data_IF_219546826719
#
_entry.id   IF_219546826719
#
_cell.length_a   1.000
_cell.length_b   1.000
_cell.length_c   1.000
_cell.angle_alpha   90.00
_cell.angle_beta   90.00
_cell.angle_gamma   90.00
#
_symmetry.space_group_name_H-M   'P 1'
#
loop_
_entity.id
_entity.type
_entity.pdbx_description
1 polymer ?
#
# COMPACT_ATOMS: atom_id res chain seq x y z
N UNK A 1 10.23 -29.87 12.13
CA UNK A 1 10.68 -28.56 12.57
C UNK A 1 12.28 -28.21 11.64
N UNK A 2 11.91 -27.20 10.33
CA UNK A 2 12.85 -26.41 9.83
C UNK A 2 12.06 -26.09 8.57
N UNK A 3 11.83 -24.96 8.54
CA UNK A 3 11.08 -24.47 7.34
C UNK A 3 11.54 -24.86 6.27
N UNK A 4 11.06 -24.95 4.88
CA UNK A 4 10.71 -25.31 3.53
C UNK A 4 9.94 -23.77 3.44
N UNK A 5 10.95 -23.58 2.45
CA UNK A 5 10.05 -22.20 1.78
C UNK A 5 8.70 -22.36 0.52
N UNK A 6 7.83 -22.39 1.04
CA UNK A 6 7.03 -22.68 -0.13
C UNK A 6 6.86 -21.17 -0.81
N UNK A 7 7.91 -21.83 -2.31
CA UNK A 7 7.79 -20.91 -3.17
C UNK A 7 6.51 -20.62 -3.92
N UNK A 8 5.69 -19.55 -3.79
CA UNK A 8 4.20 -19.09 -4.16
C UNK A 8 3.53 -19.91 -5.38
N UNK A 9 4.67 -21.37 -6.28
CA UNK A 9 3.60 -22.19 -6.90
C UNK A 9 2.64 -23.14 -6.73
N UNK A 10 3.36 -23.56 -5.36
CA UNK A 10 2.70 -24.47 -4.89
C UNK A 10 0.99 -24.25 -4.39
N UNK A 11 1.11 -22.64 -3.68
CA UNK A 11 -0.17 -21.89 -3.63
C UNK A 11 -1.10 -22.18 -4.78
N UNK A 12 -0.94 -22.08 -5.79
CA UNK A 12 -1.62 -21.09 -7.06
C UNK A 12 -2.31 -22.91 -7.47
N UNK A 13 -1.54 -23.84 -6.93
CA UNK A 13 -2.24 -25.26 -7.55
C UNK A 13 -3.82 -25.28 -6.73
N UNK A 14 -3.41 -24.78 -5.37
CA UNK A 14 -4.51 -25.38 -4.10
C UNK A 14 -5.68 -24.30 -4.39
N UNK A 15 -5.27 -23.28 -4.72
CA UNK A 15 -6.74 -22.27 -5.29
C UNK A 15 -7.27 -22.51 -6.43
N UNK A 16 -6.57 -23.40 -7.14
CA UNK A 16 -7.02 -23.87 -8.65
C UNK A 16 -8.17 -24.66 -8.15
N UNK A 17 -8.35 -25.16 -7.51
CA UNK A 17 -9.51 -26.59 -6.98
C UNK A 17 -10.47 -25.99 -5.39
N UNK A 18 -10.75 -24.83 -4.92
CA UNK A 18 -12.24 -24.07 -4.62
C UNK A 18 -12.73 -24.08 -5.91
N UNK A 19 -13.47 -25.16 -5.55
CA UNK A 19 -14.88 -25.64 -6.25
C UNK A 19 -15.75 -24.17 -6.02
N UNK A 20 -15.84 -23.50 -7.29
CA UNK A 20 -17.15 -22.66 -7.43
C UNK A 20 -18.29 -23.78 -7.33
N UNK A 21 -18.77 -23.27 -5.76
CA UNK A 21 -20.16 -23.94 -5.81
C UNK A 21 -21.02 -23.41 -6.83
N UNK A 22 -21.75 -24.80 -7.11
CA UNK A 22 -22.62 -24.41 -8.42
C UNK A 22 -23.89 -23.77 -7.50
N UNK A 23 -24.18 -23.37 -7.38
CA UNK A 23 -25.88 -22.25 -6.82
C UNK A 23 -26.51 -22.58 -8.04
N UNK A 24 -27.28 -23.40 -8.31
CA UNK A 24 -28.00 -23.36 -9.24
C UNK A 24 -29.47 -22.52 -8.84
N UNK A 25 -29.68 -22.29 -7.78
CA UNK A 25 -30.89 -21.58 -7.50
C UNK A 25 -30.43 -19.91 -6.96
N UNK A 26 -28.98 -19.48 -6.96
CA UNK A 26 -29.22 -18.27 -6.45
C UNK A 26 -28.21 -18.19 -4.68
N UNK A 27 -27.77 -17.49 -4.18
CA UNK A 27 -27.50 -17.38 -3.10
C UNK A 27 -27.88 -17.22 -1.86
N UNK A 28 -29.05 -16.30 -2.21
CA UNK A 28 -29.86 -15.82 -1.24
C UNK A 28 -30.80 -17.30 -0.91
N UNK A 29 -31.07 -18.73 -1.81
CA UNK A 29 -31.31 -19.65 -1.16
C UNK A 29 -31.33 -20.55 -0.07
N UNK A 30 -29.93 -20.15 -0.01
CA UNK A 30 -29.05 -20.79 0.77
C UNK A 30 -29.33 -20.98 1.96
N UNK A 31 -29.95 -22.45 3.10
CA UNK A 31 -30.11 -22.30 4.05
C UNK A 31 -28.99 -22.21 5.17
N UNK A 32 -29.41 -21.34 6.05
CA UNK A 32 -28.40 -21.21 7.18
C UNK A 32 -28.47 -22.58 8.13
N UNK A 33 -27.53 -23.19 8.40
CA UNK A 33 -27.03 -24.40 9.10
C UNK A 33 -28.11 -23.79 10.50
N UNK A 34 -28.96 -24.82 11.48
CA UNK A 34 -29.19 -24.54 12.43
C UNK A 34 -28.85 -24.16 13.60
N UNK A 35 -27.34 -24.64 13.45
CA UNK A 35 -26.71 -24.26 14.61
C UNK A 35 -26.46 -22.41 14.51
N UNK A 36 -25.76 -21.76 13.48
CA UNK A 36 -25.89 -20.38 13.53
C UNK A 36 -26.87 -19.79 13.66
N UNK A 37 -28.16 -20.15 13.61
CA UNK A 37 -29.49 -20.00 13.49
C UNK A 37 -29.69 -19.79 15.02
N UNK A 38 -29.05 -20.88 16.06
CA UNK A 38 -29.31 -20.49 17.82
C UNK A 38 -28.00 -19.66 17.81
N UNK A 39 -27.14 -20.14 17.81
CA UNK A 39 -26.52 -18.68 18.14
C UNK A 39 -26.52 -17.23 18.23
N UNK A 40 -27.83 -16.68 16.56
CA UNK A 40 -28.28 -15.47 16.66
C UNK A 40 -29.73 -15.54 17.83
N UNK A 41 -29.29 -16.24 18.69
CA UNK A 41 -30.42 -16.09 19.65
C UNK A 41 -32.41 -16.35 19.43
N UNK A 42 -32.45 -16.93 18.32
CA UNK A 42 -33.56 -16.64 17.71
C UNK A 42 -34.67 -18.22 18.17
N UNK A 43 -33.88 -19.02 18.48
CA UNK A 43 -34.64 -20.84 18.67
C UNK A 43 -35.68 -20.31 19.85
N UNK A 44 -35.69 -19.94 20.69
CA UNK A 44 -36.78 -20.51 22.14
C UNK A 44 -37.96 -19.41 21.99
N UNK A 45 -38.51 -18.47 20.73
CA UNK A 45 -40.12 -18.11 20.56
C UNK A 45 -40.52 -17.98 18.91
N UNK A 46 -39.75 -19.42 18.77
CA UNK A 46 -40.60 -20.01 17.71
C UNK A 46 -42.15 -20.78 17.57
N UNK A 47 -43.00 -19.87 17.56
CA UNK A 47 -44.39 -20.18 17.37
C UNK A 47 -44.54 -20.11 16.00
N UNK A 48 -44.63 -21.61 15.49
CA UNK A 48 -45.12 -21.98 14.04
C UNK A 48 -45.15 -22.18 12.81
N UNK A 49 -44.88 -20.78 12.78
CA UNK A 49 -44.34 -19.34 11.30
C UNK A 49 -43.14 -19.69 10.52
N UNK A 50 -42.31 -20.69 11.25
CA UNK A 50 -40.71 -20.66 10.96
C UNK A 50 -40.49 -20.74 9.32
N UNK A 51 -40.92 -19.97 8.86
CA UNK A 51 -40.40 -20.01 7.03
C UNK A 51 -39.21 -18.35 7.28
N UNK A 52 -38.96 -17.87 8.09
CA UNK A 52 -38.82 -16.29 7.67
C UNK A 52 -37.22 -16.13 8.26
N UNK A 53 -36.50 -17.35 8.76
CA UNK A 53 -34.89 -16.90 8.81
C UNK A 53 -34.46 -18.39 7.99
N UNK A 54 -34.49 -19.17 7.73
CA UNK A 54 -33.87 -20.28 6.93
C UNK A 54 -33.12 -20.33 5.82
N UNK A 55 -33.01 -19.05 4.97
CA UNK A 55 -32.45 -18.81 4.16
C UNK A 55 -31.28 -17.40 4.26
N UNK A 56 -30.36 -17.55 3.28
CA UNK A 56 -29.38 -16.29 3.65
C UNK A 56 -29.83 -15.28 3.22
N UNK A 57 -31.16 -14.88 1.85
CA UNK A 57 -31.53 -13.69 2.06
C UNK A 57 -32.76 -13.30 3.04
N UNK A 58 -33.10 -13.72 4.08
CA UNK A 58 -34.06 -13.36 4.98
C UNK A 58 -33.13 -13.14 5.96
N UNK A 59 -32.02 -13.64 6.34
CA UNK A 59 -30.55 -12.94 7.16
C UNK A 59 -30.25 -11.63 6.71
N UNK A 60 -29.69 -11.55 5.42
CA UNK A 60 -29.38 -10.29 4.76
C UNK A 60 -30.54 -8.99 5.21
N UNK A 61 -31.63 -9.18 4.89
CA UNK A 61 -32.90 -8.44 4.58
C UNK A 61 -32.90 -7.68 6.29
N UNK A 62 -32.88 -8.86 7.69
CA UNK A 62 -33.47 -8.56 8.98
C UNK A 62 -31.59 -8.09 9.10
N UNK A 63 -30.67 -8.34 8.80
CA UNK A 63 -29.49 -7.89 9.43
C UNK A 63 -28.27 -7.14 8.60
N UNK A 64 -28.72 -7.40 7.61
CA UNK A 64 -27.29 -6.63 6.34
C UNK A 64 -27.38 -5.12 6.69
N UNK A 65 -28.08 -4.30 7.26
CA UNK A 65 -28.36 -2.93 7.58
C UNK A 65 -26.81 -2.81 8.75
N UNK A 66 -26.78 -3.95 9.80
CA UNK A 66 -25.57 -4.02 10.51
C UNK A 66 -24.24 -4.74 10.23
N UNK A 67 -23.86 -4.92 8.46
CA UNK A 67 -22.52 -5.23 7.84
C UNK A 67 -22.05 -4.24 7.72
N UNK A 68 -20.97 -4.57 8.31
CA UNK A 68 -19.98 -3.44 8.03
C UNK A 68 -18.68 -3.86 7.30
N UNK A 69 -18.15 -4.90 6.96
CA UNK A 69 -17.38 -5.47 6.38
C UNK A 69 -17.44 -6.98 5.79
N UNK A 70 -16.79 -6.53 3.93
CA UNK A 70 -17.18 -7.47 2.78
C UNK A 70 -16.05 -8.32 2.69
N UNK A 71 -15.88 -8.86 2.39
CA UNK A 71 -14.65 -9.62 1.57
C UNK A 71 -15.80 -10.95 0.20
N UNK A 72 -15.56 -10.03 -1.28
CA UNK A 72 -15.89 -10.94 -2.08
C UNK A 72 -14.63 -11.75 -3.17
N UNK A 73 -15.38 -12.91 -3.46
CA UNK A 73 -14.42 -13.51 -4.46
C UNK A 73 -15.48 -12.77 -6.09
N UNK A 74 -14.87 -12.44 -7.09
CA UNK A 74 -15.08 -12.30 -8.24
C UNK A 74 -16.52 -12.77 -8.93
N UNK A 75 -16.20 -14.01 -9.11
CA UNK A 75 -17.73 -15.01 -9.10
C UNK A 75 -18.84 -14.36 -8.02
N UNK A 76 -19.00 -14.04 -7.39
CA UNK A 76 -19.72 -13.66 -6.04
C UNK A 76 -20.59 -11.91 -6.57
N UNK A 77 -19.85 -11.26 -7.71
CA UNK A 77 -20.01 -10.17 -7.58
C UNK A 77 -20.58 -10.03 -8.93
N UNK A 78 -22.28 -10.57 -8.48
CA UNK A 78 -23.43 -10.65 -9.52
C UNK A 78 -24.88 -9.56 -8.73
N UNK A 79 -25.85 -8.98 -9.74
CA UNK A 79 -26.62 -8.59 -9.15
C UNK A 79 -27.73 -8.78 -8.07
N UNK A 80 -27.63 -9.99 -7.69
CA UNK A 80 -27.80 -10.94 -6.85
C UNK A 80 -27.42 -10.40 -5.87
N UNK A 81 -26.24 -10.03 -5.46
CA UNK A 81 -25.32 -9.74 -4.26
C UNK A 81 -25.95 -8.08 -3.60
N UNK A 82 -25.92 -7.43 -4.53
CA UNK A 82 -26.41 -6.09 -4.76
C UNK A 82 -28.09 -5.95 -3.75
N UNK A 83 -28.58 -7.18 -4.35
CA UNK A 83 -30.26 -6.95 -4.34
C UNK A 83 -30.03 -7.67 -2.81
N UNK A 84 -29.31 -8.79 -2.26
CA UNK A 84 -29.28 -8.98 -0.78
C UNK A 84 -28.62 -8.18 -0.09
N UNK A 85 -27.56 -7.21 -0.28
CA UNK A 85 -27.27 -6.04 0.49
C UNK A 85 -27.61 -4.56 0.34
N UNK A 86 -28.57 -4.56 -0.35
CA UNK A 86 -28.83 -3.46 -0.67
C UNK A 86 -29.52 -2.69 0.93
N UNK A 87 -29.54 -2.83 1.93
CA UNK A 87 -29.89 -1.86 3.20
C UNK A 87 -28.29 -2.07 3.94
N UNK A 88 -27.31 -2.47 3.35
CA UNK A 88 -26.12 -2.76 3.99
C UNK A 88 -24.94 -1.13 4.22
N UNK A 89 -24.46 -0.96 5.22
CA UNK A 89 -23.72 0.07 5.38
C UNK A 89 -22.16 -0.11 5.97
N UNK A 90 -21.92 -0.55 4.23
CA UNK A 90 -20.33 -1.17 4.62
C UNK A 90 -19.57 -0.23 4.33
N UNK A 91 -18.26 -0.04 5.38
CA UNK A 91 -17.06 0.82 5.85
C UNK A 91 -16.04 0.29 5.34
N UNK A 92 -15.97 -1.21 4.54
CA UNK A 92 -14.82 -1.66 4.34
C UNK A 92 -15.36 -3.06 3.07
N UNK A 93 -14.46 -2.77 2.13
CA UNK A 93 -14.90 -3.93 0.76
C UNK A 93 -13.67 -4.46 0.34
N UNK A 94 -13.74 -5.45 0.89
CA UNK A 94 -12.44 -6.23 -0.67
C UNK A 94 -12.69 -7.31 -0.87
N UNK A 95 -12.38 -6.83 -2.42
CA UNK A 95 -12.97 -7.96 -3.81
C UNK A 95 -11.55 -8.35 -4.08
N UNK A 96 -11.37 -9.56 -4.23
CA UNK A 96 -10.65 -10.61 -4.98
C UNK A 96 -10.74 -10.94 -6.72
N UNK A 97 -9.61 -11.82 -7.11
CA UNK A 97 -9.74 -12.69 -8.18
C UNK A 97 -10.37 -11.98 -9.84
N UNK A 98 -10.49 -10.84 -9.59
CA UNK A 98 -11.26 -10.33 -11.01
C UNK A 98 -10.46 -10.63 -12.46
N UNK A 99 -11.05 -11.48 -12.75
CA UNK A 99 -10.56 -11.92 -13.93
C UNK A 99 -11.29 -11.42 -15.53
N UNK A 100 -12.08 -11.16 -15.44
CA UNK A 100 -12.93 -10.54 -16.94
C UNK A 100 -14.51 -9.76 -16.35
N UNK A 101 -14.51 -8.63 -17.20
CA UNK A 101 -15.49 -7.77 -17.49
C UNK A 101 -16.71 -7.94 -16.92
N UNK A 102 -17.09 -9.07 -17.23
CA UNK A 102 -18.49 -9.14 -16.75
C UNK A 102 -19.39 -9.09 -15.21
N UNK A 103 -18.12 -8.58 -14.25
CA UNK A 103 -18.29 -8.57 -12.99
C UNK A 103 -18.56 -7.06 -12.47
N UNK A 104 -18.14 -5.77 -13.57
CA UNK A 104 -17.70 -4.48 -13.32
C UNK A 104 -19.12 -3.84 -12.73
N UNK A 105 -20.27 -3.94 -13.21
CA UNK A 105 -21.05 -3.69 -13.36
C UNK A 105 -22.14 -3.88 -11.73
N UNK A 106 -22.09 -5.09 -11.02
CA UNK A 106 -22.14 -5.49 -9.53
C UNK A 106 -21.11 -4.79 -8.89
N UNK A 107 -20.38 -4.62 -8.92
CA UNK A 107 -19.11 -4.03 -8.04
C UNK A 107 -19.45 -2.48 -8.22
N UNK A 108 -19.69 -2.23 -9.19
CA UNK A 108 -19.98 -0.89 -9.30
C UNK A 108 -21.29 -0.82 -8.65
N UNK A 109 -22.49 -1.54 -8.87
CA UNK A 109 -23.68 -0.99 -7.80
C UNK A 109 -23.06 -1.02 -6.67
N UNK A 110 -22.65 -2.08 -6.30
CA UNK A 110 -22.55 -2.50 -4.37
C UNK A 110 -21.75 -1.13 -3.91
N UNK A 111 -20.99 -0.42 -4.43
CA UNK A 111 -19.89 0.54 -4.24
C UNK A 111 -20.68 2.09 -4.07
N UNK A 112 -21.84 1.92 -5.05
CA UNK A 112 -22.77 3.13 -5.50
C UNK A 112 -23.86 2.85 -4.21
N UNK A 113 -24.29 1.98 -3.52
CA UNK A 113 -25.19 1.66 -2.85
C UNK A 113 -24.51 1.92 -1.16
N UNK A 114 -23.52 1.93 -0.76
CA UNK A 114 -22.17 2.38 -0.11
C UNK A 114 -21.88 3.39 -0.07
N UNK A 115 -21.48 4.27 -1.27
CA UNK A 115 -20.33 5.21 -1.43
C UNK A 115 -20.56 6.23 0.16
N UNK A 116 -21.67 6.56 0.54
CA UNK A 116 -21.90 7.44 1.74
C UNK A 116 -21.13 6.47 3.52
N UNK A 117 -21.17 5.23 3.71
CA UNK A 117 -20.35 4.70 4.06
C UNK A 117 -18.86 4.15 4.21
N UNK A 118 -18.36 3.69 2.93
CA UNK A 118 -17.07 3.17 2.86
C UNK A 118 -16.35 4.22 3.52
N UNK A 119 -15.21 3.25 3.95
CA UNK A 119 -13.95 4.35 3.68
C UNK A 119 -13.15 3.21 3.77
N UNK A 120 -13.07 2.20 3.26
CA UNK A 120 -11.64 1.20 3.03
C UNK A 120 -12.32 0.41 1.73
N UNK A 121 -11.24 0.52 0.64
CA UNK A 121 -11.42 -0.41 -0.56
C UNK A 121 -10.29 -0.98 -0.80
N UNK A 122 -10.14 -2.44 -1.08
CA UNK A 122 -9.37 -3.13 -1.16
C UNK A 122 -9.72 -4.13 -2.54
N UNK A 123 -8.67 -4.18 -3.49
CA UNK A 123 -8.49 -5.21 -4.53
C UNK A 123 -7.59 -6.06 -4.46
N UNK A 124 -7.46 -7.39 -4.65
CA UNK A 124 -6.38 -8.39 -4.41
C UNK A 124 -6.45 -9.21 -5.96
N UNK A 125 -5.76 -9.49 -6.75
CA UNK A 125 -5.75 -10.76 -8.08
C UNK A 125 -6.88 -9.85 -8.67
N UNK A 126 -6.35 -9.13 -9.39
CA UNK A 126 -7.23 -8.55 -10.36
C UNK A 126 -7.10 -8.14 -11.72
N UNK A 127 -8.01 -7.82 -12.73
CA UNK A 127 -7.33 -8.01 -13.99
C UNK A 127 -7.77 -6.58 -14.21
N UNK A 128 -7.57 -5.47 -14.01
CA UNK A 128 -8.15 -4.13 -14.01
C UNK A 128 -7.91 -3.28 -15.26
N UNK A 129 -8.66 -3.21 -16.14
CA UNK A 129 -8.58 -2.09 -17.39
C UNK A 129 -8.84 -0.85 -17.18
N UNK A 130 -7.96 0.19 -17.51
CA UNK A 130 -8.42 1.46 -17.93
C UNK A 130 -10.13 1.85 -17.41
N UNK A 131 -11.25 1.06 -18.48
CA UNK A 131 -12.31 1.39 -18.42
C UNK A 131 -13.09 1.09 -16.92
N UNK A 132 -12.34 -0.27 -16.30
CA UNK A 132 -12.68 -0.79 -15.38
C UNK A 132 -12.36 0.10 -13.81
N UNK A 133 -11.14 0.71 -14.06
CA UNK A 133 -10.71 1.63 -12.41
C UNK A 133 -11.42 2.71 -13.06
N UNK A 134 -11.79 3.51 -14.22
CA UNK A 134 -12.42 4.41 -14.40
C UNK A 134 -14.36 4.27 -13.77
N UNK A 135 -14.68 3.19 -13.90
CA UNK A 135 -16.02 2.65 -13.64
C UNK A 135 -16.09 2.40 -11.72
N UNK A 136 -15.08 2.01 -11.52
CA UNK A 136 -14.82 2.10 -9.92
C UNK A 136 -14.89 3.10 -9.27
N UNK A 137 -14.06 4.15 -10.06
CA UNK A 137 -13.48 5.30 -9.29
C UNK A 137 -14.89 6.14 -9.14
N UNK A 138 -15.79 6.21 -10.97
CA UNK A 138 -16.52 7.25 -10.74
C UNK A 138 -17.94 6.23 -9.86
N UNK A 139 -18.09 5.54 -9.29
CA UNK A 139 -19.29 4.51 -8.55
C UNK A 139 -18.79 5.28 -7.11
N UNK A 140 -17.82 5.82 -6.80
CA UNK A 140 -17.72 6.38 -5.01
C UNK A 140 -17.81 7.66 -4.83
N UNK A 141 -18.60 8.12 -5.82
CA UNK A 141 -18.89 10.05 -6.27
C UNK A 141 -20.15 9.55 -4.79
N UNK A 142 -20.02 10.48 -3.46
CA UNK A 142 -21.33 11.06 -3.13
C UNK A 142 -21.88 11.41 -3.58
N UNK A 143 -23.55 11.51 -3.58
CA UNK A 143 -24.34 11.74 -4.31
C UNK A 143 -24.60 13.17 -4.39
N UNK A 144 -24.86 14.02 -5.31
CA UNK A 144 -24.77 15.50 -5.04
C UNK A 144 -23.50 16.00 -4.36
N UNK A 145 -22.26 15.39 -4.25
CA UNK A 145 -20.51 16.12 -4.42
C UNK A 145 -19.86 15.64 -5.03
N UNK A 146 -18.83 16.26 -5.39
CA UNK A 146 -17.36 16.03 -6.36
C UNK A 146 -16.63 15.44 -5.37
N UNK A 147 -17.09 14.45 -4.52
CA UNK A 147 -15.93 14.10 -3.28
C UNK A 147 -16.55 12.48 -2.96
N UNK A 148 -15.64 11.87 -2.23
CA UNK A 148 -15.44 10.66 -1.63
C UNK A 148 -15.46 10.28 -0.28
N UNK A 149 -16.06 9.71 0.36
CA UNK A 149 -15.65 9.10 2.02
C UNK A 149 -14.39 8.45 2.05
N UNK A 150 -13.71 7.73 0.72
CA UNK A 150 -12.45 6.64 0.91
C UNK A 150 -11.46 7.20 1.51
N UNK A 151 -10.92 7.01 2.80
CA UNK A 151 -9.84 6.76 4.04
C UNK A 151 -8.87 5.79 3.09
N UNK A 152 -8.95 4.74 2.57
CA UNK A 152 -7.94 3.73 2.39
C UNK A 152 -8.30 3.11 0.66
N UNK A 153 -7.19 2.89 0.08
CA UNK A 153 -7.77 2.83 -1.54
C UNK A 153 -6.51 1.97 -1.81
N UNK A 154 -6.54 0.60 -1.48
CA UNK A 154 -5.51 -0.78 -1.87
C UNK A 154 -5.73 -1.13 -3.50
N UNK A 155 -5.04 -1.15 -4.03
CA UNK A 155 -4.67 -2.28 -5.02
C UNK A 155 -3.28 -3.23 -5.21
N UNK A 156 -3.21 -4.66 -5.18
CA UNK A 156 -2.21 -5.20 -4.96
C UNK A 156 -2.42 -6.62 -5.48
N UNK A 157 -1.18 -6.96 -5.77
CA UNK A 157 -0.84 -8.22 -6.39
C UNK A 157 -2.15 -8.28 -7.99
N UNK A 158 -2.37 -7.57 -8.88
CA UNK A 158 -3.50 -6.82 -9.86
C UNK A 158 -2.29 -6.34 -11.24
N UNK A 159 -2.95 -6.62 -11.83
CA UNK A 159 -2.34 -6.20 -13.17
C UNK A 159 -3.39 -5.28 -14.27
N UNK A 160 -3.15 -4.10 -14.18
CA UNK A 160 -2.88 -3.09 -15.36
C UNK A 160 -3.13 -3.25 -16.30
N UNK A 161 -4.12 -3.25 -17.35
CA UNK A 161 -3.96 -3.94 -18.65
C UNK A 161 -3.39 -2.85 -19.43
N UNK A 162 -3.46 -2.25 -19.44
CA UNK A 162 -2.73 -1.01 -20.22
C UNK A 162 -2.25 0.43 -19.50
N UNK A 163 -1.13 0.40 -18.76
CA UNK A 163 -0.34 0.80 -18.43
C UNK A 163 0.68 1.50 -19.09
N UNK A 164 0.50 1.38 -20.93
CA UNK A 164 1.40 2.06 -21.00
C UNK A 164 0.75 3.29 -22.08
N UNK A 165 -0.43 3.61 -21.91
CA UNK A 165 -0.97 5.11 -22.34
C UNK A 165 -0.15 6.35 -21.61
N UNK A 166 -0.14 7.53 -22.32
CA UNK A 166 0.41 8.80 -21.82
C UNK A 166 -0.62 9.62 -21.08
N UNK A 167 -1.75 8.74 -20.78
CA UNK A 167 -2.26 9.45 -19.69
C UNK A 167 -2.97 9.14 -18.16
N UNK A 168 -3.20 8.96 -16.84
CA UNK A 168 -3.91 8.52 -16.19
C UNK A 168 -5.38 8.30 -16.81
N UNK A 169 -6.02 7.21 -16.17
CA UNK A 169 -7.53 7.01 -16.30
C UNK A 169 -8.50 8.57 -15.38
N UNK A 170 -9.21 9.16 -16.46
CA UNK A 170 -9.50 10.20 -15.59
C UNK A 170 -10.30 10.32 -14.72
N UNK A 171 -10.88 8.82 -14.40
CA UNK A 171 -11.83 8.62 -13.09
C UNK A 171 -10.47 8.66 -11.84
N UNK A 172 -9.97 7.82 -12.07
CA UNK A 172 -8.36 7.40 -11.48
C UNK A 172 -8.11 9.23 -11.00
N UNK A 173 -8.00 9.50 -11.76
CA UNK A 173 -7.00 11.11 -11.59
C UNK A 173 -8.28 11.81 -11.01
N UNK A 174 -9.34 11.39 -11.37
CA UNK A 174 -10.63 12.82 -10.09
C UNK A 174 -10.37 12.55 -8.87
N UNK A 175 -10.63 10.88 -8.73
CA UNK A 175 -10.63 10.13 -7.87
C UNK A 175 -9.75 10.98 -6.54
N UNK A 176 -7.93 10.38 -7.04
CA UNK A 176 -6.92 10.84 -6.19
C UNK A 176 -6.89 12.54 -5.98
N UNK A 177 -7.13 13.66 -7.07
CA UNK A 177 -7.42 14.82 -6.89
C UNK A 177 -8.40 15.52 -5.74
N UNK A 178 -9.46 14.28 -5.58
CA UNK A 178 -10.71 15.36 -5.19
C UNK A 178 -10.91 14.36 -3.12
N UNK A 179 -10.00 13.36 -3.08
CA UNK A 179 -9.89 12.48 -1.79
C UNK A 179 -9.32 13.04 -0.57
N UNK A 180 -10.34 14.19 -0.06
CA UNK A 180 -9.44 14.99 0.99
C UNK A 180 -9.63 14.09 2.19
N UNK A 181 -10.39 12.62 2.02
CA UNK A 181 -9.98 11.82 3.24
C UNK A 181 -9.49 11.06 3.04
N UNK A 182 -8.70 11.00 1.71
CA UNK A 182 -7.55 9.46 1.48
C UNK A 182 -6.86 9.72 1.82
N UNK A 183 -6.18 8.87 3.15
CA UNK A 183 -5.37 9.04 4.05
C UNK A 183 -4.25 7.72 3.78
N UNK A 184 -4.60 6.90 3.19
CA UNK A 184 -3.60 5.79 2.59
C UNK A 184 -3.91 5.27 1.20
N UNK A 185 -2.97 5.31 0.17
CA UNK A 185 -3.03 4.41 -0.85
C UNK A 185 -1.91 3.62 -1.16
N UNK A 186 -2.06 2.45 -1.38
CA UNK A 186 -1.72 1.00 -1.76
C UNK A 186 -1.45 0.51 -3.69
N UNK A 187 -0.62 0.86 -4.17
CA UNK A 187 -0.21 0.38 -5.98
C UNK A 187 0.86 -0.92 -5.50
N UNK A 188 0.40 -1.84 -4.99
CA UNK A 188 1.44 -2.68 -4.67
C UNK A 188 1.38 -4.32 -5.17
N UNK A 189 2.77 -4.72 -5.84
CA UNK A 189 2.98 -5.59 -6.75
C UNK A 189 1.76 -5.48 -7.94
N UNK A 190 1.71 -4.31 -8.55
CA UNK A 190 0.87 -3.86 -9.87
C UNK A 190 1.29 -3.73 -10.87
N UNK A 191 2.48 -4.51 -11.32
CA UNK A 191 3.07 -4.17 -12.84
C UNK A 191 3.32 -2.82 -13.28
N UNK A 192 3.22 -1.94 -12.14
CA UNK A 192 2.97 -0.11 -12.88
C UNK A 192 4.07 0.04 -13.63
N UNK A 193 4.21 0.55 -14.53
CA UNK A 193 5.41 1.36 -15.60
C UNK A 193 5.62 2.79 -14.80
N UNK A 194 7.24 3.33 -14.54
CA UNK A 194 7.37 4.67 -14.17
C UNK A 194 6.34 5.37 -14.42
N UNK A 195 6.16 5.97 -15.86
CA UNK A 195 5.37 6.78 -16.31
C UNK A 195 3.84 7.31 -15.85
N UNK A 196 3.29 5.82 -15.71
CA UNK A 196 1.90 6.04 -14.88
C UNK A 196 2.13 5.79 -13.24
N UNK A 197 3.40 5.74 -12.36
CA UNK A 197 3.49 5.80 -11.31
C UNK A 197 3.57 7.34 -11.54
N UNK A 198 4.55 7.97 -12.73
CA UNK A 198 5.17 9.69 -12.39
C UNK A 198 3.57 9.96 -12.58
N UNK A 199 2.81 9.70 -13.28
CA UNK A 199 1.36 10.25 -13.32
C UNK A 199 0.42 10.63 -12.13
N UNK A 200 0.45 9.62 -11.22
CA UNK A 200 -0.26 9.02 -10.13
C UNK A 200 0.41 10.13 -8.89
N UNK A 201 1.86 10.63 -8.85
CA UNK A 201 2.71 10.92 -7.78
C UNK A 201 2.27 12.31 -8.19
N UNK A 202 2.10 12.67 -9.74
CA UNK A 202 1.72 14.05 -10.14
C UNK A 202 0.48 14.34 -9.44
N UNK A 203 -0.66 13.72 -9.66
CA UNK A 203 -1.54 14.24 -9.36
C UNK A 203 -2.09 14.65 -7.86
N UNK A 204 -1.36 13.46 -7.21
CA UNK A 204 -1.03 13.62 -5.70
C UNK A 204 -0.39 15.03 -5.46
N UNK A 205 0.46 15.43 -5.63
CA UNK A 205 1.42 16.83 -5.87
C UNK A 205 0.70 17.60 -5.96
N UNK A 206 -0.04 18.00 -7.38
CA UNK A 206 -0.64 19.11 -7.85
C UNK A 206 -2.11 18.89 -6.89
N UNK A 207 -3.22 18.14 -6.38
CA UNK A 207 -3.91 18.53 -5.76
C UNK A 207 -3.68 18.78 -4.08
N UNK A 208 -2.13 18.99 -4.08
CA UNK A 208 -1.85 18.88 -2.15
C UNK A 208 -2.54 17.49 -1.30
N UNK A 209 -2.38 16.52 -1.60
CA UNK A 209 -3.12 15.94 -1.22
C UNK A 209 -2.80 14.88 0.61
N UNK A 210 -3.62 15.00 0.87
CA UNK A 210 -3.78 14.89 2.57
C UNK A 210 -3.02 13.32 2.76
N UNK A 211 -2.46 12.54 1.28
CA UNK A 211 -2.59 11.56 1.90
C UNK A 211 -1.02 11.00 3.16
N UNK A 212 -0.82 10.25 3.78
CA UNK A 212 -0.52 9.58 5.16
C UNK A 212 0.69 8.58 4.70
N UNK A 213 0.49 8.08 4.05
CA UNK A 213 0.48 6.12 3.70
C UNK A 213 0.73 5.81 2.49
N UNK A 214 2.00 5.86 1.25
CA UNK A 214 1.82 5.66 -0.14
C UNK A 214 2.76 4.41 -0.22
N UNK A 215 1.89 3.30 -0.81
CA UNK A 215 2.92 2.40 -0.91
C UNK A 215 2.64 1.96 -2.56
N UNK A 216 4.06 2.19 -2.78
CA UNK A 216 4.04 1.65 -4.64
C UNK A 216 4.90 0.87 -4.62
N UNK A 217 5.29 -0.58 -3.88
CA UNK A 217 6.41 -1.38 -3.64
C UNK A 217 6.21 -2.60 -4.69
N UNK A 218 7.39 -3.32 -4.92
CA UNK A 218 7.01 -4.27 -6.19
C UNK A 218 6.42 -4.20 -7.28
N UNK A 219 7.03 -3.26 -8.11
CA UNK A 219 6.44 -2.23 -9.44
C UNK A 219 7.85 -2.43 -9.94
N UNK A 220 7.56 -1.80 -11.47
CA UNK A 220 8.81 -1.36 -12.34
C UNK A 220 8.74 0.39 -12.94
N UNK A 221 9.68 0.62 -11.50
CA UNK A 221 10.11 1.88 -11.68
C UNK A 221 10.99 2.42 -12.36
N UNK A 222 11.77 1.89 -12.97
CA UNK A 222 13.40 1.94 -13.23
C UNK A 222 13.06 3.19 -14.41
N UNK A 223 14.33 3.88 -13.95
CA UNK A 223 14.56 4.79 -15.53
C UNK A 223 14.54 6.29 -15.53
N UNK A 224 13.69 6.42 -14.40
CA UNK A 224 13.63 8.27 -13.73
C UNK A 224 14.74 9.17 -14.75
N UNK A 225 13.83 10.47 -15.32
CA UNK A 225 14.45 11.00 -15.84
C UNK A 225 15.08 12.02 -14.80
N UNK A 226 16.60 12.17 -15.49
CA UNK A 226 17.06 13.33 -14.10
C UNK A 226 17.17 15.07 -13.52
N UNK A 227 15.70 14.83 -14.37
CA UNK A 227 15.16 16.39 -13.88
C UNK A 227 13.92 16.09 -13.65
N UNK A 228 13.40 15.43 -12.67
CA UNK A 228 12.31 15.43 -11.77
C UNK A 228 11.32 16.42 -11.47
N UNK A 229 10.07 17.07 -12.39
CA UNK A 229 9.43 18.11 -12.38
C UNK A 229 9.26 18.71 -11.12
N UNK A 230 9.15 17.98 -9.86
CA UNK A 230 8.61 19.01 -9.02
C UNK A 230 9.11 20.00 -8.43
N UNK A 231 10.51 19.91 -8.75
CA UNK A 231 11.86 21.23 -8.13
C UNK A 231 12.64 21.22 -9.26
N UNK A 232 12.28 22.05 -10.22
CA UNK A 232 12.46 22.35 -11.30
C UNK A 232 13.74 23.82 -11.01
N UNK A 233 14.10 23.91 -9.81
CA UNK A 233 15.38 24.94 -9.24
C UNK A 233 15.64 24.90 -8.26
N UNK A 234 16.83 24.08 -8.69
CA UNK A 234 17.64 24.20 -7.55
C UNK A 234 18.38 25.58 -7.31
N UNK A 235 18.50 26.27 -5.56
CA UNK A 235 19.25 27.23 -5.54
C UNK A 235 18.03 28.56 -5.25
N UNK A 236 16.50 28.74 -5.14
CA UNK A 236 16.21 29.37 -4.58
C UNK A 236 15.46 28.87 -3.26
N UNK A 237 15.56 29.76 -2.11
CA UNK A 237 15.33 29.64 -0.84
C UNK A 237 13.80 28.94 -1.13
N UNK A 238 13.32 28.03 -0.20
CA UNK A 238 11.90 27.96 0.13
C UNK A 238 12.28 29.03 0.89
N UNK A 239 11.62 30.19 0.65
CA UNK A 239 11.65 31.98 1.47
C UNK A 239 10.33 32.24 0.30
N UNK A 240 9.22 31.87 0.76
CA UNK A 240 7.67 33.09 0.69
C UNK A 240 6.74 32.61 -0.34
N UNK A 241 6.58 31.52 -0.66
CA UNK A 241 5.64 30.49 -1.61
C UNK A 241 5.22 29.71 -0.90
N UNK A 242 3.56 29.61 -0.29
CA UNK A 242 3.06 27.91 -0.47
C UNK A 242 3.25 27.33 -1.79
N UNK A 243 4.44 26.43 -1.95
CA UNK A 243 4.08 25.70 -2.98
C UNK A 243 3.68 24.15 -2.77
N UNK A 244 3.04 23.66 -3.80
CA UNK A 244 2.70 22.13 -3.64
C UNK A 244 3.44 21.26 -3.29
N UNK A 245 3.05 20.25 -2.23
CA UNK A 245 3.75 19.14 -1.15
C UNK A 245 3.05 18.59 -1.07
N UNK A 246 3.63 17.12 -0.74
CA UNK A 246 3.02 16.02 0.13
C UNK A 246 3.22 16.41 1.59
N UNK A 247 2.59 17.08 2.27
CA UNK A 247 2.75 18.09 3.60
C UNK A 247 2.27 17.27 4.54
N UNK A 248 1.29 16.28 4.16
CA UNK A 248 0.79 14.81 5.30
C UNK A 248 1.46 13.92 5.05
N UNK A 249 2.56 12.93 4.06
CA UNK A 249 2.83 12.11 3.87
C UNK A 249 3.96 11.75 4.84
N UNK A 250 3.76 10.51 5.88
CA UNK A 250 4.52 9.91 6.99
C UNK A 250 5.26 9.00 6.23
N UNK A 251 4.92 7.92 5.51
CA UNK A 251 5.48 6.53 5.00
C UNK A 251 5.43 7.06 3.12
N UNK A 252 6.55 6.38 3.12
CA UNK A 252 6.62 6.08 1.34
C UNK A 252 7.20 4.96 1.84
N UNK A 253 6.72 3.84 0.83
CA UNK A 253 7.50 2.22 0.31
C UNK A 253 7.43 2.58 -0.96
N UNK A 254 8.86 2.31 -1.28
CA UNK A 254 9.45 1.98 -2.59
C UNK A 254 9.91 0.84 -3.05
N UNK A 255 10.21 -0.26 -2.14
CA UNK A 255 10.67 -1.91 -2.09
C UNK A 255 10.86 -2.50 -3.40
N UNK A 256 11.66 -3.07 -4.28
CA UNK A 256 11.27 -3.86 -5.12
C UNK A 256 11.17 -3.24 -6.34
N UNK A 257 11.39 -2.11 -6.34
CA UNK A 257 11.04 -1.44 -7.77
C UNK A 257 12.09 -1.02 -9.23
N UNK A 258 13.30 -2.33 -8.77
CA UNK A 258 14.21 -2.38 -9.83
C UNK A 258 14.72 -0.61 -9.92
N UNK A 259 14.77 0.32 -8.89
CA UNK A 259 15.39 1.59 -9.25
C UNK A 259 17.03 1.32 -8.83
N UNK A 260 17.34 2.26 -10.00
CA UNK A 260 19.14 2.28 -10.16
C UNK A 260 19.26 3.25 -9.06
N UNK A 261 21.30 3.33 -9.92
CA UNK A 261 21.60 4.94 -9.03
C UNK A 261 21.14 5.89 -9.64
N UNK A 262 21.01 5.88 -10.60
CA UNK A 262 20.59 6.95 -11.21
C UNK A 262 19.24 7.31 -11.57
N UNK A 263 18.18 6.93 -10.98
CA UNK A 263 16.70 6.67 -10.16
C UNK A 263 17.22 7.32 -9.12
N UNK A 264 17.47 7.21 -8.20
CA UNK A 264 17.71 7.31 -6.77
C UNK A 264 18.43 9.20 -6.84
N UNK A 265 18.45 9.41 -7.42
CA UNK A 265 18.87 11.09 -8.04
C UNK A 265 17.57 11.82 -8.04
N UNK A 266 16.50 11.29 -8.51
CA UNK A 266 15.03 12.34 -8.19
C UNK A 266 14.20 11.79 -7.22
N UNK A 267 14.75 10.97 -6.50
CA UNK A 267 14.23 10.73 -5.00
C UNK A 267 14.60 12.14 -3.93
N UNK A 268 15.90 12.65 -4.22
CA UNK A 268 16.53 13.87 -3.28
C UNK A 268 15.56 15.25 -3.94
N UNK A 269 15.26 15.10 -5.04
CA UNK A 269 14.17 16.23 -5.03
C UNK A 269 12.85 16.21 -4.75
N UNK A 270 12.34 14.56 -4.86
CA UNK A 270 10.82 14.81 -4.37
C UNK A 270 11.04 14.08 -2.88
N UNK A 271 11.96 14.31 -2.51
CA UNK A 271 11.28 14.32 -1.04
C UNK A 271 12.02 15.56 0.10
N UNK A 272 12.49 16.64 -0.92
CA UNK A 272 12.26 17.97 -0.35
C UNK A 272 10.59 18.38 -0.32
N UNK A 273 9.60 18.00 -1.26
CA UNK A 273 8.32 17.90 -0.92
C UNK A 273 7.68 17.08 -0.29
N UNK A 274 8.41 15.94 0.12
CA UNK A 274 7.40 15.70 1.67
C UNK A 274 8.43 16.05 3.21
N UNK A 275 8.05 17.18 3.97
CA UNK A 275 8.79 17.38 4.56
C UNK A 275 8.52 17.26 5.82
N UNK A 276 7.34 15.91 6.18
CA UNK A 276 7.36 15.10 7.01
C UNK A 276 7.24 14.18 7.44
N UNK A 277 8.23 13.48 6.35
CA UNK A 277 8.18 12.15 6.19
C UNK A 277 8.87 11.34 7.28
N UNK A 278 8.48 10.29 7.71
CA UNK A 278 8.77 9.70 9.09
C UNK A 278 9.37 8.14 8.71
N UNK A 279 9.12 7.81 7.45
CA UNK A 279 9.56 5.80 7.18
C UNK A 279 9.86 6.34 5.77
N UNK A 280 10.89 5.77 5.28
CA UNK A 280 11.50 5.79 4.03
C UNK A 280 11.97 4.03 3.57
N UNK A 281 10.87 3.03 2.74
CA UNK A 281 11.16 2.09 1.91
C UNK A 281 11.95 1.73 0.82
N UNK A 282 13.29 1.54 0.60
CA UNK A 282 13.66 1.22 -0.62
C UNK A 282 14.52 0.07 -0.77
N UNK A 283 14.14 -0.72 -0.01
CA UNK A 283 15.11 -2.07 0.06
C UNK A 283 14.49 -2.78 -1.31
N UNK A 284 15.14 -4.00 -1.42
CA UNK A 284 15.28 -4.87 -2.73
C UNK A 284 15.60 -3.98 -4.08
N UNK A 285 15.97 -2.58 -4.04
CA UNK A 285 16.50 -1.95 -5.55
C UNK A 285 17.82 -2.27 -5.65
N UNK A 286 18.11 -2.21 -6.67
CA UNK A 286 19.53 -2.15 -7.08
C UNK A 286 20.32 -0.65 -7.00
N UNK A 287 20.02 -0.12 -6.06
CA UNK A 287 20.53 1.49 -5.94
C UNK A 287 22.22 1.40 -5.92
N UNK A 288 22.85 0.62 -5.40
CA UNK A 288 24.26 0.78 -5.62
C UNK A 288 25.06 1.34 -4.99
N UNK A 289 25.94 1.52 -4.47
CA UNK A 289 26.85 2.72 -3.85
C UNK A 289 26.76 4.03 -4.47
N UNK A 290 26.90 4.09 -5.90
CA UNK A 290 26.70 5.08 -6.06
C UNK A 290 25.67 6.25 -5.72
N UNK A 291 23.96 5.41 -6.06
CA UNK A 291 22.91 5.77 -6.21
C UNK A 291 22.57 6.42 -4.54
N UNK A 292 23.38 5.69 -3.28
CA UNK A 292 23.65 6.26 -2.22
C UNK A 292 24.05 7.71 -2.13
N UNK A 293 25.19 7.29 -2.65
CA UNK A 293 26.30 8.49 -2.73
C UNK A 293 25.38 9.68 -3.19
N UNK A 294 24.74 9.46 -4.47
CA UNK A 294 23.61 10.62 -4.41
C UNK A 294 22.77 11.22 -3.63
N UNK A 295 22.56 10.19 -2.84
CA UNK A 295 21.34 10.64 -1.58
C UNK A 295 22.37 11.21 -0.42
N UNK A 296 23.30 11.29 -0.22
CA UNK A 296 24.02 11.75 0.78
C UNK A 296 24.27 13.44 1.49
N UNK A 297 24.15 14.46 -0.09
CA UNK A 297 23.93 15.96 -0.16
C UNK A 297 22.74 15.93 0.72
N UNK A 298 21.68 15.39 0.44
CA UNK A 298 20.27 15.44 0.85
C UNK A 298 20.32 15.42 2.39
N UNK A 299 20.77 13.75 2.79
CA UNK A 299 20.79 13.25 4.48
C UNK A 299 21.95 14.40 5.08
N UNK A 300 23.08 15.04 4.21
CA UNK A 300 23.68 16.45 4.67
C UNK A 300 22.78 17.60 5.02
N UNK A 301 21.95 17.65 4.33
CA UNK A 301 21.16 18.84 4.20
C UNK A 301 20.14 18.93 5.68
N UNK A 302 19.85 17.82 5.99
CA UNK A 302 18.50 17.07 7.16
C UNK A 302 19.36 17.32 8.33
N UNK A 303 20.89 16.87 8.44
CA UNK A 303 21.54 17.18 9.24
C UNK A 303 21.22 18.13 10.05
N UNK A 304 21.04 19.38 9.69
CA UNK A 304 20.88 20.84 10.21
C UNK A 304 19.17 21.24 10.53
N UNK A 305 18.54 20.20 9.93
CA UNK A 305 17.12 20.46 9.84
C UNK A 305 16.22 19.94 10.95
N UNK A 306 15.37 19.95 11.47
CA UNK A 306 14.38 19.06 12.64
C UNK A 306 13.71 18.38 11.47
N UNK A 307 14.75 17.30 11.07
CA UNK A 307 13.50 16.36 10.08
C UNK A 307 13.14 15.40 10.82
N UNK A 308 12.05 14.88 10.16
CA UNK A 308 10.96 14.05 10.50
C UNK A 308 11.56 12.49 10.31
N UNK A 309 12.25 11.91 9.87
CA UNK A 309 12.60 10.51 9.58
C UNK A 309 13.29 9.97 10.45
N UNK A 310 12.55 8.55 10.63
CA UNK A 310 12.97 7.96 11.62
C UNK A 310 13.12 6.36 11.67
N UNK A 311 12.51 5.85 10.32
CA UNK A 311 12.74 4.92 9.92
C UNK A 311 13.40 5.10 8.28
N UNK A 312 14.49 4.00 8.16
CA UNK A 312 14.62 4.20 7.10
C UNK A 312 15.60 2.48 6.61
N UNK A 313 15.16 2.08 5.26
CA UNK A 313 15.49 0.56 4.79
C UNK A 313 15.76 0.17 3.59
N UNK A 314 16.91 0.03 3.49
CA UNK A 314 18.30 0.01 2.14
C UNK A 314 18.30 -1.65 2.70
N UNK A 315 17.87 -2.61 2.93
CA UNK A 315 18.00 -3.92 2.80
C UNK A 315 18.27 -4.35 1.35
N UNK A 316 19.32 -5.18 0.78
CA UNK A 316 19.33 -5.92 -0.48
C UNK A 316 19.19 -5.31 -1.29
N UNK A 317 20.28 -3.33 -1.15
CA UNK A 317 20.35 -2.59 -2.66
C UNK A 317 21.47 -2.44 -2.80
N UNK A 318 22.31 -3.72 -3.36
CA UNK A 318 23.58 -3.78 -3.22
C UNK A 318 24.94 -2.92 -2.69
N UNK A 319 24.89 -2.68 -1.56
CA UNK A 319 25.59 -1.12 -1.28
C UNK A 319 26.90 -2.05 -0.38
N UNK A 320 28.13 -1.57 -0.49
CA UNK A 320 28.97 -2.30 -0.10
C UNK A 320 29.49 -1.51 1.29
N UNK A 321 30.32 -2.33 2.12
CA UNK A 321 31.04 -1.58 3.67
C UNK A 321 31.11 0.01 3.17
N UNK A 322 31.86 0.41 1.94
CA UNK A 322 32.28 1.74 2.01
C UNK A 322 31.26 2.95 1.90
N UNK A 323 30.08 2.41 1.24
CA UNK A 323 28.80 3.47 1.34
C UNK A 323 28.07 3.61 2.82
N UNK A 324 27.95 2.33 2.89
CA UNK A 324 27.63 2.01 4.32
C UNK A 324 27.91 2.67 5.55
N UNK A 325 29.64 2.72 5.72
CA UNK A 325 30.25 3.51 6.33
C UNK A 325 29.67 5.21 6.60
N UNK A 326 29.92 5.30 4.79
CA UNK A 326 30.04 6.85 5.27
C UNK A 326 28.53 7.46 5.14
N UNK A 327 27.40 6.46 5.25
CA UNK A 327 26.17 6.70 5.09
C UNK A 327 25.68 6.70 6.78
N UNK A 328 26.10 6.15 7.53
CA UNK A 328 26.17 5.82 8.93
C UNK A 328 26.74 6.85 9.66
N UNK A 329 28.32 7.12 8.80
CA UNK A 329 28.83 9.18 9.36
C UNK A 329 27.50 9.63 9.34
N UNK A 330 26.87 10.00 8.28
CA UNK A 330 26.20 11.23 8.12
C UNK A 330 24.98 10.86 8.67
N UNK A 331 24.43 9.79 8.90
CA UNK A 331 23.18 9.98 9.55
C UNK A 331 23.33 10.17 11.32
N UNK A 332 24.77 9.84 11.55
CA UNK A 332 25.69 10.02 13.21
C UNK A 332 25.62 11.38 13.69
N UNK A 333 24.86 12.02 12.42
CA UNK A 333 25.26 13.84 12.75
C UNK A 333 23.78 14.35 12.77
N UNK A 334 22.67 13.79 12.71
CA UNK A 334 21.69 14.24 12.65
C UNK A 334 21.44 14.72 14.19
N UNK A 335 20.52 15.57 14.15
CA UNK A 335 19.89 16.08 15.69
C UNK A 335 18.86 15.00 16.27
N UNK A 336 18.06 14.60 15.45
CA UNK A 336 17.42 13.18 15.61
C UNK A 336 17.99 12.13 15.10
N UNK A 337 17.73 10.95 16.50
CA UNK A 337 18.25 10.19 15.44
C UNK A 337 17.28 9.06 14.88
N UNK A 338 17.48 8.39 13.99
CA UNK A 338 16.45 7.08 13.81
C UNK A 338 16.37 6.27 14.89
N UNK A 339 15.37 5.74 14.62
CA UNK A 339 14.75 5.12 15.62
C UNK A 339 14.65 3.23 15.14
N UNK A 340 14.86 3.51 13.79
CA UNK A 340 15.13 1.81 12.93
C UNK A 340 15.93 2.26 11.78
N UNK A 341 16.76 1.05 11.22
CA UNK A 341 17.54 1.39 9.87
C UNK A 341 17.65 -0.53 10.00
N UNK A 342 16.91 -0.22 8.93
CA UNK A 342 17.83 -1.70 7.80
C UNK A 342 18.77 -1.43 6.74
N UNK A 343 19.37 -2.31 7.08
CA UNK A 343 20.81 -2.17 5.87
C UNK A 343 21.19 -3.91 5.66
N UNK A 344 20.25 -4.96 6.00
CA UNK A 344 20.53 -6.38 5.91
C UNK A 344 20.77 -6.65 4.43
N UNK A 345 21.49 -8.14 3.92
CA UNK A 345 21.86 -8.52 2.86
C UNK A 345 22.21 -7.98 1.54
N UNK A 346 23.55 -6.68 2.13
CA UNK A 346 24.23 -5.74 1.37
C UNK A 346 25.53 -6.88 1.55
N UNK A 347 25.54 -7.58 2.16
CA UNK A 347 27.03 -8.45 2.15
C UNK A 347 28.35 -7.84 2.83
N UNK A 348 27.95 -6.80 3.70
CA UNK A 348 29.01 -5.78 4.80
C UNK A 348 29.88 -6.22 4.96
N UNK A 349 30.10 -7.58 5.17
CA UNK A 349 31.41 -8.41 5.78
C UNK A 349 31.02 -8.25 7.19
N UNK A 350 31.83 -8.79 8.19
CA UNK A 350 31.99 -8.61 9.48
C UNK A 350 32.50 -6.91 10.14
N UNK A 351 33.55 -6.35 9.18
CA UNK A 351 34.13 -5.30 9.54
C UNK A 351 33.04 -3.91 9.99
N UNK A 352 31.56 -4.08 9.65
CA UNK A 352 30.99 -2.68 9.75
C UNK A 352 30.50 -3.04 10.96
N UNK A 353 30.56 -4.32 11.93
CA UNK A 353 30.13 -4.25 13.03
C UNK A 353 30.99 -3.34 14.43
N UNK A 354 31.52 -3.21 14.32
CA UNK A 354 32.28 -2.14 14.92
C UNK A 354 31.39 -0.25 14.63
N UNK A 355 30.80 -0.35 13.14
CA UNK A 355 30.50 0.89 13.36
C UNK A 355 29.04 1.09 13.84
N UNK A 356 28.55 -0.21 13.33
CA UNK A 356 27.23 -0.20 13.99
C UNK A 356 26.78 0.17 15.68
N UNK A 357 27.97 -0.68 16.19
CA UNK A 357 28.28 -0.55 17.51
C UNK A 357 28.13 1.17 18.19
N UNK A 358 28.79 1.57 17.08
CA UNK A 358 29.02 3.08 17.56
C UNK A 358 27.44 3.75 17.16
N UNK A 359 26.85 3.66 16.25
CA UNK A 359 25.73 4.21 15.93
C UNK A 359 24.82 3.70 16.50
N UNK A 360 24.72 2.57 17.60
CA UNK A 360 23.56 1.91 18.14
C UNK A 360 23.30 2.99 19.06
N UNK A 361 24.72 3.27 19.78
CA UNK A 361 24.61 4.27 20.93
C UNK A 361 24.32 5.94 20.49
N UNK A 362 23.39 6.26 20.08
CA UNK A 362 22.59 7.23 19.19
C UNK A 362 21.37 7.09 19.82
N UNK A 363 21.02 6.19 20.32
CA UNK A 363 19.39 5.84 20.27
C UNK A 363 19.30 5.12 19.51
N UNK A 364 19.27 4.50 18.43
CA UNK A 364 18.28 3.44 17.60
C UNK A 364 17.95 2.42 18.46
N UNK A 365 16.86 2.04 18.13
CA UNK A 365 15.95 0.76 18.70
C UNK A 365 15.38 -0.11 17.67
N UNK A 366 15.93 -0.33 16.73
CA UNK A 366 15.28 -1.70 15.75
C UNK A 366 16.91 -1.34 15.02
N UNK A 367 17.43 -2.43 14.53
CA UNK A 367 18.85 -2.64 13.66
C UNK A 367 18.07 -4.23 12.91
N UNK A 368 17.72 -3.98 11.30
CA UNK A 368 18.39 -5.26 10.64
C UNK A 368 19.11 -5.15 9.69
N UNK A 369 20.16 -6.34 10.11
CA UNK A 369 21.29 -6.51 9.60
C UNK A 369 21.53 -8.26 9.38
N UNK A 370 20.42 -8.71 8.76
CA UNK A 370 20.04 -9.96 7.69
C UNK A 370 21.57 -10.36 7.11
N UNK A 371 22.26 -11.32 7.20
CA UNK A 371 23.35 -11.86 6.63
C UNK A 371 24.70 -11.27 6.64
N UNK A 372 24.58 -10.22 8.04
CA UNK A 372 26.08 -9.98 8.43
C UNK A 372 26.53 -11.11 9.75
N UNK A 373 27.15 -11.56 9.00
CA UNK A 373 28.31 -12.40 10.00
C UNK A 373 29.22 -12.01 10.55
N UNK A 374 28.67 -11.77 11.75
CA UNK A 374 29.54 -10.75 12.83
C UNK A 374 30.00 -11.61 13.27
N UNK A 375 31.70 -11.47 13.18
CA UNK A 375 32.47 -12.67 14.08
C UNK A 375 32.59 -12.28 15.11
N UNK A 376 31.89 -12.10 16.44
CA UNK A 376 31.95 -12.08 17.54
C UNK A 376 32.89 -12.97 18.51
N UNK A 377 33.85 -11.70 19.13
CA UNK A 377 34.23 -11.76 20.28
C UNK A 377 33.27 -10.54 20.98
N UNK A 378 32.60 -9.21 20.65
CA UNK A 378 32.00 -7.97 21.34
C UNK A 378 30.96 -8.07 22.20
N UNK A 379 30.04 -9.10 21.15
CA UNK A 379 28.35 -9.01 21.42
C UNK A 379 28.05 -9.44 22.95
N UNK A 380 28.67 -9.65 23.67
CA UNK A 380 28.34 -10.93 24.83
C UNK A 380 28.58 -9.35 25.82
N UNK A 381 27.43 -8.76 26.12
CA UNK A 381 27.10 -8.05 27.19
C UNK A 381 26.69 -6.56 26.67
N UNK A 382 25.56 -6.59 25.83
CA UNK A 382 24.20 -5.41 25.94
C UNK A 382 22.64 -6.17 26.11
N UNK A 383 22.49 -6.76 27.26
CA UNK A 383 20.70 -7.07 27.59
C UNK A 383 20.01 -5.71 27.65
N UNK A 384 19.57 -5.56 26.88
CA UNK A 384 18.74 -4.44 26.90
C UNK A 384 17.63 -4.53 27.94
N UNK A 385 17.36 -3.49 28.85
CA UNK A 385 16.51 -3.57 29.96
C UNK A 385 15.64 -2.29 30.32
#
# INVERSE_FOLDING_TARGET
>A
MIGSRCTGRDIYRTAEIAMVPSFSDGIGVIKIPATIVRCIGYWEHMNSSACDYSKFSDHCQHFGLYARRLRLPSALCLPEICDLLRTSNLETLEIHWIKLKDHVDGICELLKQNSETLKSIEFVHCKLSTSFIDAICDSLWIKGLKTHGIEHFSIRISNFLDTSSSTLPAGLASFLSSGRCLSSLSLSDDHLRRNFVEMILDVLFDSSSNIAALDLSENYMSGWPSHFKWTSRPGKQLSSGIGKSLQSLRVLNLRNNNLQRDDVDFLKYALVCMPKLESLDLSDNPIEDDGIKNMMPYFVEMSEKPFSLIDLKLGQCELTFNSVSQLLNVLSRWKKPLTSLSIGENNLGSKIGALLGKFLSKGLQSLDIDDIILVLPAFRKHKMK
#
